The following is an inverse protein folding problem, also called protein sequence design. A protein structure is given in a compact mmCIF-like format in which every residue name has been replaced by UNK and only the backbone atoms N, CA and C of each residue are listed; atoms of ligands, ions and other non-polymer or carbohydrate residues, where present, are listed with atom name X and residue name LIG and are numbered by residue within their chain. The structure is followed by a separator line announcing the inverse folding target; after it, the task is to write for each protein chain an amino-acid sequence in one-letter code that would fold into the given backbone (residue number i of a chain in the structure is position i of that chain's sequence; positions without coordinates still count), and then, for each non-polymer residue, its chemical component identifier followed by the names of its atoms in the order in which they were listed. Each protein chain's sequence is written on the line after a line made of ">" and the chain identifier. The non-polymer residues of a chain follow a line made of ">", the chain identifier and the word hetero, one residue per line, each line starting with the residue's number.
data_IF_555801566504
#
_entry.id   IF_555801566504
#
_cell.length_a   1.000
_cell.length_b   1.000
_cell.length_c   1.000
_cell.angle_alpha   90.00
_cell.angle_beta   90.00
_cell.angle_gamma   90.00
#
_symmetry.space_group_name_H-M   'P 1'
#
loop_
_entity.id
_entity.type
_entity.pdbx_description
1 polymer ?
#
# COMPACT_ATOMS: atom_id res chain seq x y z
N UNK A 1 17.85 62.34 20.20
CA UNK A 1 18.19 61.75 19.74
C UNK A 1 17.07 60.88 19.03
N UNK A 2 17.49 60.50 17.33
CA UNK A 2 16.44 59.33 16.60
C UNK A 2 17.49 58.16 17.13
N UNK A 3 16.95 57.46 17.46
CA UNK A 3 17.01 55.95 17.36
C UNK A 3 16.53 55.35 16.54
N UNK A 4 18.00 54.83 15.33
CA UNK A 4 18.28 54.62 14.36
C UNK A 4 17.13 52.59 14.59
N UNK A 5 16.37 52.39 15.02
CA UNK A 5 16.18 51.58 14.74
C UNK A 5 16.66 49.98 13.50
N UNK A 6 17.01 48.82 13.51
CA UNK A 6 17.55 48.32 12.44
C UNK A 6 16.18 47.07 12.48
N UNK A 7 15.94 47.32 11.00
CA UNK A 7 15.16 46.02 10.59
C UNK A 7 15.72 44.62 9.94
N UNK A 8 15.33 43.41 10.69
CA UNK A 8 16.07 42.06 10.60
C UNK A 8 14.69 41.44 10.02
N UNK A 9 14.42 40.16 8.77
CA UNK A 9 13.86 39.91 8.67
C UNK A 9 14.27 38.47 9.23
N UNK A 10 13.15 37.64 10.14
CA UNK A 10 13.41 36.34 10.44
C UNK A 10 12.42 35.56 9.70
N UNK A 11 13.10 34.36 8.87
CA UNK A 11 12.24 33.46 7.98
C UNK A 11 12.64 31.77 8.67
N UNK A 12 11.79 30.87 7.78
CA UNK A 12 11.90 29.81 7.93
C UNK A 12 11.37 29.24 8.78
N UNK A 13 12.60 28.34 9.90
CA UNK A 13 11.82 27.00 10.86
C UNK A 13 11.73 28.32 12.19
N UNK A 14 11.23 29.26 12.43
CA UNK A 14 11.12 29.91 13.84
C UNK A 14 9.10 30.22 13.76
N UNK A 15 8.96 30.16 15.28
CA UNK A 15 7.15 30.11 15.70
C UNK A 15 6.71 31.72 14.80
N UNK A 16 7.45 32.79 14.69
CA UNK A 16 6.36 33.75 14.08
C UNK A 16 7.54 34.76 13.28
N UNK A 17 7.44 33.79 12.07
CA UNK A 17 8.90 34.63 11.07
C UNK A 17 7.86 36.22 10.62
N UNK A 18 8.63 37.08 10.79
CA UNK A 18 8.38 38.31 9.92
C UNK A 18 9.70 39.39 10.76
N UNK A 19 9.54 40.11 9.86
CA UNK A 19 10.63 41.73 10.04
C UNK A 19 10.68 42.05 11.45
N UNK A 20 11.68 42.38 12.07
CA UNK A 20 11.52 42.96 13.48
C UNK A 20 12.13 43.96 13.54
N UNK A 21 11.69 44.81 14.40
CA UNK A 21 12.53 46.24 14.39
C UNK A 21 13.74 45.80 15.54
N UNK A 22 14.98 46.06 15.66
CA UNK A 22 16.14 45.75 16.44
C UNK A 22 16.93 46.70 16.78
N UNK A 23 17.25 46.65 18.25
CA UNK A 23 18.10 47.90 18.81
C UNK A 23 19.47 48.01 18.27
N UNK A 24 20.01 49.20 18.34
CA UNK A 24 21.36 49.09 17.73
C UNK A 24 22.21 48.07 18.98
N UNK A 25 22.88 46.89 18.90
CA UNK A 25 24.04 45.96 19.10
C UNK A 25 22.86 44.94 19.43
N UNK A 26 21.90 44.53 19.27
CA UNK A 26 20.86 43.72 19.86
C UNK A 26 21.37 42.32 18.83
N UNK A 27 21.44 41.22 19.32
CA UNK A 27 22.06 39.94 18.96
C UNK A 27 21.25 39.04 18.09
N UNK A 28 21.56 37.92 17.22
CA UNK A 28 20.75 36.71 16.58
C UNK A 28 20.01 36.63 17.32
N UNK A 29 20.31 36.19 18.94
CA UNK A 29 19.68 35.27 19.96
C UNK A 29 18.15 36.30 20.50
N UNK A 30 18.59 37.61 20.51
CA UNK A 30 17.47 38.30 20.54
C UNK A 30 16.41 38.37 19.34
N UNK A 31 16.93 38.37 18.59
CA UNK A 31 15.85 38.19 17.14
C UNK A 31 15.16 36.73 17.28
N UNK A 32 15.55 35.38 17.75
CA UNK A 32 14.95 34.91 17.78
C UNK A 32 13.63 34.77 19.01
N UNK A 33 13.99 35.26 19.72
CA UNK A 33 13.30 35.32 21.12
C UNK A 33 11.96 36.65 20.78
N UNK A 34 12.16 37.33 19.94
CA UNK A 34 11.23 38.37 19.17
C UNK A 34 10.40 37.54 17.89
N UNK A 35 11.22 36.33 17.88
CA UNK A 35 10.60 34.92 16.85
C UNK A 35 9.82 34.25 17.38
N UNK A 36 9.75 33.95 19.11
CA UNK A 36 9.05 32.71 19.86
C UNK A 36 9.47 31.96 19.83
N UNK A 37 11.38 31.92 19.71
CA UNK A 37 12.14 30.61 19.51
C UNK A 37 11.29 29.93 18.21
N UNK A 38 12.44 29.03 18.11
CA UNK A 38 12.53 27.74 16.97
C UNK A 38 11.13 27.11 16.89
N UNK A 39 10.52 26.12 15.58
CA UNK A 39 9.55 25.35 15.36
C UNK A 39 10.51 23.99 16.42
N UNK A 40 9.56 22.75 16.30
CA UNK A 40 9.99 21.50 16.55
C UNK A 40 11.16 21.03 15.77
N UNK A 41 10.58 21.61 14.19
CA UNK A 41 11.56 20.62 13.03
C UNK A 41 12.54 21.87 13.03
N UNK A 42 12.85 22.70 13.09
CA UNK A 42 14.02 23.51 13.14
C UNK A 42 15.28 22.84 13.25
N UNK A 43 16.17 23.10 11.95
CA UNK A 43 17.22 23.11 12.09
C UNK A 43 18.33 23.77 12.73
N UNK A 44 18.28 24.08 13.80
CA UNK A 44 19.51 25.07 14.74
C UNK A 44 21.17 25.57 15.30
N UNK A 45 21.63 24.34 15.06
CA UNK A 45 22.90 24.07 14.84
C UNK A 45 23.24 25.32 14.42
N UNK A 46 23.03 25.57 13.30
CA UNK A 46 23.49 26.92 12.45
C UNK A 46 22.64 27.68 12.18
N UNK A 47 22.08 28.66 11.38
CA UNK A 47 21.78 29.96 10.60
C UNK A 47 22.41 30.18 9.43
N UNK A 48 21.56 30.99 8.08
CA UNK A 48 22.76 31.88 7.51
C UNK A 48 21.72 33.28 7.50
N UNK A 49 22.61 34.16 7.46
CA UNK A 49 22.14 35.31 7.77
C UNK A 49 22.93 36.08 5.83
N UNK A 50 21.83 37.02 5.70
CA UNK A 50 21.93 37.39 4.38
C UNK A 50 21.85 39.04 4.40
N UNK A 51 23.65 39.54 4.25
CA UNK A 51 23.43 41.20 4.46
C UNK A 51 24.20 41.91 3.23
N UNK A 52 23.17 42.92 3.47
CA UNK A 52 23.59 43.89 2.34
C UNK A 52 25.33 44.32 2.39
N UNK A 53 26.00 44.60 1.50
CA UNK A 53 27.54 44.76 1.51
C UNK A 53 27.51 46.05 0.96
N UNK A 54 26.37 46.89 0.49
CA UNK A 54 26.47 48.47 -0.26
C UNK A 54 26.18 48.07 -1.88
N UNK A 55 27.37 46.93 -2.46
CA UNK A 55 27.22 46.60 -3.73
C UNK A 55 26.79 45.52 -4.06
N UNK A 56 26.82 44.69 -2.76
CA UNK A 56 26.27 42.78 -3.36
C UNK A 56 25.16 42.37 -2.02
N UNK A 57 25.36 40.98 -1.54
CA UNK A 57 24.96 40.49 -0.75
C UNK A 57 26.07 39.78 0.07
N UNK A 58 26.36 39.45 1.43
CA UNK A 58 26.97 38.39 1.71
C UNK A 58 25.78 37.14 2.67
N UNK A 59 26.33 36.36 2.40
CA UNK A 59 26.23 34.99 3.49
C UNK A 59 27.26 35.00 4.21
N UNK A 60 26.55 35.05 5.65
CA UNK A 60 26.98 34.46 7.00
C UNK A 60 26.51 33.39 7.41
N UNK A 61 27.28 32.33 7.53
CA UNK A 61 26.86 31.41 8.44
C UNK A 61 27.52 31.23 10.10
N UNK A 62 26.13 31.35 10.96
CA UNK A 62 26.73 31.53 12.33
C UNK A 62 26.28 30.13 12.95
N UNK A 63 27.02 30.00 13.85
CA UNK A 63 27.03 28.37 14.69
C UNK A 63 25.84 28.97 16.09
N UNK A 64 25.40 27.86 16.12
CA UNK A 64 24.31 28.13 17.21
C UNK A 64 25.24 28.86 18.62
N UNK A 65 26.84 28.15 19.33
CA UNK A 65 27.10 28.88 20.62
C UNK A 65 27.58 30.63 20.30
N UNK A 66 27.42 30.93 18.66
CA UNK A 66 27.87 32.31 18.82
C UNK A 66 26.41 32.93 18.83
N UNK A 67 25.10 32.87 18.82
CA UNK A 67 23.84 33.44 18.20
C UNK A 67 24.19 34.43 19.40
N UNK A 68 24.11 34.91 20.73
CA UNK A 68 24.46 35.52 22.09
C UNK A 68 25.73 36.55 21.69
N UNK A 69 26.68 36.15 20.78
CA UNK A 69 27.71 37.34 20.49
C UNK A 69 27.59 38.03 18.77
N UNK A 70 26.44 37.42 18.25
CA UNK A 70 26.52 37.88 16.67
C UNK A 70 25.48 39.10 16.73
N UNK A 71 25.80 40.20 16.36
CA UNK A 71 25.30 41.72 16.24
C UNK A 71 24.85 41.58 14.48
N UNK A 72 22.96 41.28 15.26
CA UNK A 72 22.61 42.23 13.76
C UNK A 72 22.71 43.78 13.02
N UNK A 73 22.92 43.40 12.22
CA UNK A 73 22.82 44.39 11.41
C UNK A 73 21.30 45.04 10.59
N UNK A 74 21.23 46.33 9.75
CA UNK A 74 19.95 46.97 9.59
C UNK A 74 19.88 46.23 8.19
N UNK A 75 18.59 45.42 8.03
CA UNK A 75 18.61 44.66 6.68
C UNK A 75 19.07 43.45 6.45
N UNK A 76 19.46 43.23 7.42
CA UNK A 76 19.56 41.29 7.78
C UNK A 76 18.22 40.37 7.35
N UNK A 77 18.82 39.99 6.70
CA UNK A 77 18.00 38.48 6.62
C UNK A 77 18.22 36.73 6.73
N UNK A 78 17.74 37.09 8.38
CA UNK A 78 17.69 35.66 8.59
C UNK A 78 17.00 34.33 8.26
N UNK A 79 17.75 33.24 7.66
CA UNK A 79 16.98 32.23 7.46
C UNK A 79 17.31 31.07 8.57
N UNK A 80 16.38 30.49 9.15
CA UNK A 80 16.91 29.10 9.77
C UNK A 80 15.83 28.08 8.60
N UNK A 81 16.38 26.68 8.75
CA UNK A 81 16.88 25.51 8.19
C UNK A 81 15.92 24.55 8.95
N UNK A 82 15.27 23.65 8.28
CA UNK A 82 14.43 22.33 8.78
C UNK A 82 15.53 21.23 8.84
N UNK A 83 15.53 20.51 9.89
CA UNK A 83 15.95 19.15 9.99
C UNK A 83 15.82 18.32 8.64
N UNK A 84 16.64 17.35 8.10
CA UNK A 84 16.39 16.68 6.82
C UNK A 84 14.97 15.99 7.45
N UNK A 85 14.31 15.60 6.08
CA UNK A 85 12.94 14.57 6.39
C UNK A 85 13.18 12.52 6.35
N UNK A 86 14.64 12.84 7.06
CA UNK A 86 14.73 11.30 7.01
C UNK A 86 15.35 10.76 8.60
N UNK A 87 15.27 9.29 8.66
CA UNK A 87 15.31 8.81 9.61
C UNK A 87 16.93 8.69 9.37
N UNK A 88 16.92 8.65 11.22
CA UNK A 88 18.50 8.36 11.42
C UNK A 88 18.62 6.81 11.58
N UNK A 89 18.02 6.20 12.28
CA UNK A 89 17.85 4.56 12.41
C UNK A 89 16.83 3.87 11.95
N UNK A 90 15.78 4.11 10.78
CA UNK A 90 15.19 3.46 10.74
C UNK A 90 15.18 2.00 10.15
N UNK A 91 14.40 0.87 10.19
CA UNK A 91 14.41 -0.31 9.41
C UNK A 91 12.44 -0.31 8.80
N UNK A 92 12.17 -0.62 7.94
CA UNK A 92 11.16 -0.95 7.27
C UNK A 92 11.19 -2.59 7.36
N UNK A 93 9.79 -3.15 7.85
CA UNK A 93 9.08 -4.36 7.90
C UNK A 93 7.98 -4.66 7.55
N UNK A 94 7.55 -5.54 6.01
CA UNK A 94 6.00 -5.20 5.60
C UNK A 94 5.71 -6.91 5.18
N UNK A 95 4.38 -7.31 4.97
CA UNK A 95 3.91 -8.51 4.34
C UNK A 95 3.73 -9.62 5.10
N UNK A 96 4.15 -10.55 5.04
CA UNK A 96 3.50 -11.40 5.97
C UNK A 96 3.72 -11.36 7.36
N UNK A 97 4.10 -10.72 8.76
CA UNK A 97 4.16 -10.63 9.95
C UNK A 97 2.90 -10.19 10.42
N UNK A 98 3.07 -10.26 11.64
CA UNK A 98 2.32 -9.83 12.58
C UNK A 98 2.08 -8.40 13.25
N UNK A 99 3.32 -7.45 13.19
CA UNK A 99 3.61 -6.30 12.89
C UNK A 99 3.77 -5.57 11.96
N UNK A 100 3.58 -5.76 10.73
CA UNK A 100 4.63 -4.78 9.44
C UNK A 100 4.43 -2.86 10.44
N UNK A 101 5.73 -2.58 9.61
CA UNK A 101 5.62 -1.18 10.31
C UNK A 101 7.22 -0.71 10.23
N UNK A 102 7.52 0.61 10.98
CA UNK A 102 8.83 1.24 10.74
C UNK A 102 9.11 0.30 12.06
N UNK A 103 10.53 0.40 12.37
CA UNK A 103 11.29 -0.07 13.29
C UNK A 103 12.75 0.96 13.82
N UNK A 104 13.04 1.11 15.03
CA UNK A 104 14.41 1.27 15.04
C UNK A 104 15.55 0.57 14.94
N UNK A 105 16.98 0.71 14.51
CA UNK A 105 18.20 0.31 14.00
C UNK A 105 18.41 0.35 15.53
N UNK A 106 18.51 -0.95 16.74
CA UNK A 106 19.36 -1.11 17.54
C UNK A 106 19.87 -2.34 17.65
N UNK A 107 20.61 -2.77 18.74
CA UNK A 107 21.29 -4.50 19.13
C UNK A 107 20.09 -5.02 19.36
N UNK A 108 18.93 -4.83 19.35
CA UNK A 108 17.65 -5.78 19.46
C UNK A 108 17.17 -5.75 18.01
N UNK A 109 17.45 -5.66 17.00
CA UNK A 109 17.22 -5.20 15.64
C UNK A 109 18.09 -5.04 14.65
N UNK A 110 19.19 -5.30 15.05
CA UNK A 110 20.75 -5.33 14.23
C UNK A 110 20.50 -6.21 13.19
N UNK A 111 19.74 -7.40 13.38
CA UNK A 111 19.72 -8.93 12.45
C UNK A 111 18.11 -8.82 12.04
N UNK A 112 18.21 -9.46 10.93
CA UNK A 112 16.87 -10.26 10.51
C UNK A 112 15.98 -10.90 10.65
N UNK A 113 16.30 -11.92 11.57
CA UNK A 113 15.79 -12.40 12.83
C UNK A 113 15.35 -12.25 13.92
N UNK A 114 16.33 -10.99 14.61
CA UNK A 114 15.47 -10.09 15.90
C UNK A 114 14.78 -8.82 15.13
N UNK A 115 14.48 -8.17 13.97
CA UNK A 115 13.72 -7.82 13.60
C UNK A 115 12.41 -8.48 13.37
N UNK A 116 12.18 -9.80 12.99
CA UNK A 116 11.31 -10.86 12.46
C UNK A 116 10.91 -10.84 13.85
N UNK A 117 11.55 -11.59 14.50
CA UNK A 117 10.94 -11.92 16.53
C UNK A 117 10.34 -10.09 16.93
N UNK A 118 10.83 -9.17 16.79
CA UNK A 118 10.79 -7.78 17.10
C UNK A 118 8.80 -7.46 16.78
N UNK A 119 9.00 -7.64 15.48
CA UNK A 119 7.67 -7.72 14.30
C UNK A 119 6.78 -8.99 15.11
N UNK A 120 6.61 -9.59 16.18
CA UNK A 120 5.81 -10.78 16.63
C UNK A 120 5.76 -11.86 16.17
N UNK A 121 7.01 -11.81 14.63
CA UNK A 121 6.99 -13.50 14.24
C UNK A 121 6.49 -13.22 12.69
N UNK A 122 6.32 -14.55 12.05
CA UNK A 122 5.68 -14.53 11.10
C UNK A 122 3.96 -14.88 11.46
N UNK A 123 3.53 -14.59 10.11
CA UNK A 123 1.87 -14.87 10.40
C UNK A 123 1.45 -16.45 10.04
N UNK A 124 2.16 -17.25 9.69
CA UNK A 124 1.71 -18.45 8.87
C UNK A 124 0.96 -18.62 7.22
N UNK A 125 0.80 -17.57 7.05
CA UNK A 125 0.92 -17.25 5.65
C UNK A 125 1.77 -17.12 4.49
N UNK A 126 3.01 -16.82 5.05
CA UNK A 126 3.92 -16.20 4.52
C UNK A 126 4.46 -17.26 3.38
N UNK A 127 5.29 -16.64 2.53
CA UNK A 127 6.04 -17.58 1.55
C UNK A 127 7.06 -18.47 1.97
N UNK A 128 7.42 -19.01 2.64
CA UNK A 128 8.31 -19.79 3.15
C UNK A 128 9.97 -19.86 2.59
N UNK A 129 10.14 -20.22 1.21
CA UNK A 129 11.45 -20.07 0.29
C UNK A 129 12.00 -18.72 -0.58
N UNK A 130 11.49 -17.80 0.29
CA UNK A 130 11.80 -16.43 -0.58
C UNK A 130 11.48 -14.90 0.05
N UNK A 131 12.19 -14.24 0.73
CA UNK A 131 12.21 -13.44 1.71
C UNK A 131 12.64 -11.97 0.97
N UNK A 132 13.07 -10.72 0.96
CA UNK A 132 13.81 -9.72 0.11
C UNK A 132 14.18 -8.46 0.94
N UNK A 133 15.43 -8.48 1.35
CA UNK A 133 15.78 -7.46 1.85
C UNK A 133 16.43 -6.23 0.72
N UNK A 134 15.82 -5.27 0.64
CA UNK A 134 16.03 -3.89 -0.42
C UNK A 134 16.61 -2.98 0.52
N UNK A 135 17.90 -2.62 -0.25
CA UNK A 135 18.72 -1.92 0.27
C UNK A 135 19.44 -0.81 -0.48
N UNK A 136 19.69 0.34 0.46
CA UNK A 136 20.51 1.75 -0.51
C UNK A 136 21.98 1.52 -0.43
N UNK A 137 22.57 1.05 -1.28
CA UNK A 137 24.21 1.23 -1.27
C UNK A 137 24.39 2.80 -1.13
N UNK A 138 26.43 2.74 -1.28
CA UNK A 138 26.37 4.81 -1.25
C UNK A 138 26.37 5.27 -2.28
N UNK A 139 26.34 4.82 -3.86
CA UNK A 139 26.07 5.14 -4.64
C UNK A 139 24.49 5.78 -5.23
N UNK A 140 23.71 5.36 -3.89
CA UNK A 140 22.48 5.56 -4.22
C UNK A 140 21.60 5.01 -4.86
N UNK A 141 21.87 3.72 -5.44
CA UNK A 141 21.32 2.50 -6.02
C UNK A 141 20.89 1.77 -5.12
N UNK A 142 19.78 1.11 -5.63
CA UNK A 142 18.95 -0.36 -4.35
C UNK A 142 19.99 -1.49 -4.88
N UNK A 143 20.17 -2.26 -3.97
CA UNK A 143 20.06 -3.62 -3.96
C UNK A 143 19.37 -4.79 -3.63
N UNK A 144 18.82 -5.86 -3.79
CA UNK A 144 18.11 -6.50 -3.28
C UNK A 144 18.94 -8.03 -3.01
N UNK A 145 18.68 -8.47 -1.59
CA UNK A 145 19.34 -9.40 -0.75
C UNK A 145 18.20 -10.44 -0.56
N UNK A 146 18.02 -11.44 -1.51
CA UNK A 146 17.04 -12.56 -1.69
C UNK A 146 17.36 -13.47 -0.06
N UNK A 147 16.73 -13.90 0.34
CA UNK A 147 16.59 -14.96 1.92
C UNK A 147 15.50 -15.90 1.72
N UNK A 148 16.12 -16.52 2.66
CA UNK A 148 14.67 -17.92 2.60
C UNK A 148 13.96 -17.54 4.20
N UNK A 149 12.68 -17.11 4.33
CA UNK A 149 12.36 -16.51 5.48
C UNK A 149 12.10 -17.70 6.99
N UNK A 150 12.17 -18.75 6.16
CA UNK A 150 11.89 -19.95 7.53
C UNK A 150 13.46 -20.18 8.49
N UNK A 151 14.46 -20.09 7.51
CA UNK A 151 15.76 -19.64 7.67
C UNK A 151 15.85 -18.80 8.75
N UNK A 152 15.78 -16.91 7.92
CA UNK A 152 15.77 -16.32 9.02
C UNK A 152 15.48 -15.92 10.24
N UNK A 153 14.12 -16.62 10.59
CA UNK A 153 13.19 -16.37 11.42
C UNK A 153 13.82 -17.52 12.56
N UNK A 154 14.36 -18.51 12.10
CA UNK A 154 15.15 -19.47 13.11
C UNK A 154 16.61 -19.10 13.23
N UNK A 155 16.94 -17.61 13.00
CA UNK A 155 18.29 -17.25 12.94
C UNK A 155 19.14 -17.73 12.07
N UNK A 156 18.91 -19.01 10.93
CA UNK A 156 20.09 -19.75 10.33
C UNK A 156 20.72 -18.36 8.96
N UNK A 157 21.45 -18.41 8.87
CA UNK A 157 21.92 -17.06 7.71
C UNK A 157 21.80 -15.95 7.95
N UNK A 158 21.21 -15.64 9.24
CA UNK A 158 21.18 -13.99 9.69
C UNK A 158 21.94 -13.11 8.80
N UNK A 159 20.88 -12.52 8.44
CA UNK A 159 21.66 -11.01 7.71
C UNK A 159 21.34 -9.80 8.57
N UNK A 160 23.08 -9.67 8.86
CA UNK A 160 22.81 -7.96 9.70
C UNK A 160 22.12 -6.95 8.43
N UNK A 161 21.37 -6.06 9.37
CA UNK A 161 20.65 -5.17 9.03
C UNK A 161 21.43 -3.59 9.17
N UNK A 162 20.74 -2.78 7.82
CA UNK A 162 21.95 -1.60 8.08
C UNK A 162 20.11 -0.64 8.07
N UNK A 163 20.74 0.87 7.91
CA UNK A 163 20.21 1.92 8.43
C UNK A 163 19.06 1.93 6.92
N UNK A 164 18.06 1.92 7.18
CA UNK A 164 16.83 2.64 5.57
C UNK A 164 16.71 1.23 5.13
N UNK A 165 17.00 -0.40 5.74
CA UNK A 165 16.75 -1.63 4.80
C UNK A 165 15.21 -1.62 4.96
N UNK A 166 14.42 -1.84 3.63
CA UNK A 166 13.53 -2.48 3.72
C UNK A 166 13.05 -4.14 3.24
N UNK A 167 12.70 -4.61 4.56
CA UNK A 167 12.29 -5.99 4.40
C UNK A 167 11.02 -6.68 3.97
N UNK A 168 10.76 -7.40 2.88
CA UNK A 168 9.69 -7.63 2.79
C UNK A 168 9.47 -9.41 2.47
N UNK A 169 8.79 -9.41 3.30
CA UNK A 169 7.98 -11.38 3.51
C UNK A 169 7.14 -11.63 2.84
N UNK A 170 6.66 -11.88 1.24
CA UNK A 170 5.74 -12.43 0.49
C UNK A 170 4.38 -13.14 1.45
N UNK A 171 3.60 -12.78 1.58
CA UNK A 171 2.30 -13.60 1.23
C UNK A 171 1.90 -14.24 0.36
N UNK A 172 1.80 -15.68 0.82
CA UNK A 172 1.45 -16.78 -0.55
C UNK A 172 -0.17 -16.03 -0.92
N UNK A 173 -0.81 -15.73 0.04
CA UNK A 173 -2.24 -15.53 -0.81
C UNK A 173 -2.14 -14.22 -1.82
N UNK A 174 -1.20 -13.29 -1.81
CA UNK A 174 -0.85 -12.12 -2.75
C UNK A 174 0.16 -12.94 -4.20
N UNK A 175 0.57 -14.13 -4.01
CA UNK A 175 1.22 -14.62 -4.80
C UNK A 175 0.39 -15.64 -5.48
N UNK A 176 -1.13 -15.80 -5.47
CA UNK A 176 -1.82 -16.81 -6.20
C UNK A 176 -2.61 -15.53 -7.23
N UNK A 177 -3.28 -16.17 -8.12
CA UNK A 177 -3.82 -16.10 -9.04
C UNK A 177 -5.02 -15.90 -7.78
N UNK A 178 -6.52 -14.95 -8.20
CA UNK A 178 -7.76 -14.65 -7.17
C UNK A 178 -8.19 -15.79 -8.04
N UNK A 179 -8.63 -16.73 -7.64
CA UNK A 179 -9.54 -17.54 -8.04
C UNK A 179 -10.80 -17.48 -8.00
N UNK A 180 -12.00 -17.18 -9.40
CA UNK A 180 -12.99 -17.00 -9.38
C UNK A 180 -13.87 -18.34 -9.63
N UNK A 181 -15.15 -17.66 -9.64
CA UNK A 181 -16.37 -18.37 -10.61
C UNK A 181 -17.29 -17.40 -11.54
N UNK A 182 -17.51 -17.86 -12.45
CA UNK A 182 -18.42 -16.71 -13.40
C UNK A 182 -19.78 -17.28 -13.74
N UNK A 183 -20.47 -16.86 -12.88
CA UNK A 183 -22.66 -17.52 -12.97
C UNK A 183 -22.75 -16.19 -14.14
N UNK A 184 -23.37 -16.60 -14.88
CA UNK A 184 -23.98 -15.96 -16.26
C UNK A 184 -25.42 -16.67 -16.57
N UNK A 185 -26.11 -15.46 -17.10
CA UNK A 185 -26.99 -16.05 -17.79
C UNK A 185 -28.50 -15.74 -16.98
N UNK A 186 -29.50 -16.90 -16.99
CA UNK A 186 -30.71 -16.57 -16.06
C UNK A 186 -30.89 -17.14 -14.91
N UNK A 187 -29.80 -16.36 -13.88
CA UNK A 187 -30.01 -16.17 -12.47
C UNK A 187 -30.12 -15.05 -12.46
N UNK A 188 -30.54 -14.52 -10.94
CA UNK A 188 -30.78 -13.16 -10.13
C UNK A 188 -29.81 -12.33 -10.57
N UNK A 189 -28.72 -12.79 -9.94
CA UNK A 189 -27.83 -11.98 -10.11
C UNK A 189 -26.48 -12.27 -10.84
N UNK A 190 -26.22 -12.45 -11.94
CA UNK A 190 -24.96 -12.29 -12.85
C UNK A 190 -24.11 -11.88 -12.30
N UNK A 191 -22.87 -12.52 -11.31
CA UNK A 191 -21.62 -11.52 -10.83
C UNK A 191 -20.45 -12.53 -11.46
N UNK A 192 -19.01 -12.33 -10.78
CA UNK A 192 -18.08 -13.30 -10.60
C UNK A 192 -18.47 -13.72 -9.32
N UNK A 193 -18.04 -14.87 -8.44
CA UNK A 193 -18.06 -15.25 -7.18
C UNK A 193 -16.68 -15.71 -7.12
N UNK A 194 -15.90 -15.23 -5.50
CA UNK A 194 -14.53 -15.88 -5.45
C UNK A 194 -14.42 -17.40 -4.95
N UNK A 195 -13.81 -18.07 -5.73
CA UNK A 195 -13.64 -19.71 -5.49
C UNK A 195 -13.88 -19.97 -3.92
N UNK A 196 -14.53 -21.36 -3.96
CA UNK A 196 -14.09 -21.82 -2.59
C UNK A 196 -13.82 -23.17 -2.94
N UNK A 197 -13.02 -24.33 -1.78
CA UNK A 197 -12.78 -25.50 -1.77
C UNK A 197 -14.48 -26.04 -1.65
N UNK A 198 -14.34 -27.24 -2.66
CA UNK A 198 -16.14 -28.11 -2.60
C UNK A 198 -16.66 -26.89 -2.85
N UNK A 199 -17.01 -26.00 -3.35
CA UNK A 199 -17.69 -25.62 -4.53
C UNK A 199 -18.98 -25.82 -5.25
N UNK A 200 -20.00 -26.41 -5.29
CA UNK A 200 -21.15 -26.94 -6.07
C UNK A 200 -21.55 -25.96 -7.34
N UNK A 201 -22.32 -26.54 -8.26
CA UNK A 201 -23.45 -25.70 -9.52
C UNK A 201 -24.52 -25.28 -8.64
N UNK A 202 -24.78 -25.76 -7.48
CA UNK A 202 -25.84 -25.08 -6.65
C UNK A 202 -25.36 -24.70 -5.54
N UNK A 203 -24.16 -24.22 -4.99
CA UNK A 203 -23.74 -23.46 -4.69
C UNK A 203 -23.42 -21.66 -5.02
N UNK A 204 -22.85 -22.17 -6.37
CA UNK A 204 -22.69 -21.14 -7.66
C UNK A 204 -24.45 -20.32 -7.93
N UNK A 205 -25.14 -21.05 -8.04
CA UNK A 205 -26.71 -20.44 -8.18
C UNK A 205 -26.88 -19.81 -7.23
N UNK A 206 -26.73 -20.39 -5.70
CA UNK A 206 -27.70 -20.05 -4.75
C UNK A 206 -26.79 -18.34 -4.65
N UNK A 207 -25.57 -18.71 -4.17
CA UNK A 207 -24.95 -17.16 -3.96
C UNK A 207 -25.30 -16.17 -5.17
N UNK A 208 -25.84 -16.41 -6.42
CA UNK A 208 -26.03 -15.63 -7.37
C UNK A 208 -27.97 -15.18 -7.20
N UNK A 209 -28.20 -15.83 -5.96
CA UNK A 209 -29.46 -15.23 -5.91
C UNK A 209 -30.70 -16.12 -6.33
N UNK A 210 -29.95 -17.39 -7.09
CA UNK A 210 -31.19 -18.66 -7.51
C UNK A 210 -31.65 -18.23 -8.72
N UNK A 211 -32.34 -18.89 -9.37
CA UNK A 211 -32.73 -18.95 -10.46
C UNK A 211 -34.00 -18.10 -11.10
N UNK A 212 -34.14 -16.93 -12.30
CA UNK A 212 -35.27 -16.28 -12.64
C UNK A 212 -36.70 -17.19 -13.05
N UNK A 213 -37.37 -17.20 -13.51
CA UNK A 213 -38.17 -17.54 -13.71
C UNK A 213 -38.29 -18.01 -15.31
N UNK A 214 -37.64 -17.12 -16.25
CA UNK A 214 -37.28 -17.83 -17.52
C UNK A 214 -36.03 -18.44 -17.57
N UNK A 215 -35.44 -19.55 -16.31
CA UNK A 215 -34.18 -20.07 -16.63
C UNK A 215 -34.88 -21.18 -17.08
N UNK A 216 -33.74 -22.35 -17.50
CA UNK A 216 -34.36 -23.52 -18.14
C UNK A 216 -33.87 -24.72 -16.97
N UNK A 217 -34.25 -25.13 -16.21
CA UNK A 217 -34.06 -26.43 -15.20
C UNK A 217 -33.52 -27.55 -16.35
N UNK A 218 -33.66 -27.60 -17.03
CA UNK A 218 -33.17 -28.99 -17.75
C UNK A 218 -31.70 -28.81 -19.03
N UNK A 219 -31.15 -27.71 -18.60
CA UNK A 219 -29.53 -27.32 -19.13
C UNK A 219 -28.68 -25.99 -18.62
N UNK A 220 -27.86 -26.64 -17.72
CA UNK A 220 -27.17 -25.19 -16.88
C UNK A 220 -26.00 -26.11 -17.41
N UNK A 221 -25.44 -24.81 -18.02
CA UNK A 221 -23.46 -25.71 -18.82
C UNK A 221 -22.78 -24.96 -17.77
N UNK A 222 -21.48 -25.86 -17.75
CA UNK A 222 -20.60 -25.69 -16.89
C UNK A 222 -19.09 -25.47 -18.01
N UNK A 223 -18.50 -24.29 -18.32
CA UNK A 223 -17.20 -24.55 -18.71
C UNK A 223 -15.64 -24.49 -18.23
N UNK A 224 -15.12 -25.31 -18.35
CA UNK A 224 -13.96 -25.75 -17.66
C UNK A 224 -12.74 -25.21 -18.42
N UNK A 225 -11.92 -24.51 -18.60
CA UNK A 225 -10.96 -24.06 -19.36
C UNK A 225 -9.65 -25.16 -18.80
N UNK A 226 -9.27 -25.53 -20.21
CA UNK A 226 -8.30 -26.93 -20.26
C UNK A 226 -6.70 -25.85 -19.72
N UNK A 227 -6.50 -26.42 -19.08
CA UNK A 227 -4.99 -25.56 -18.43
C UNK A 227 -3.77 -26.42 -18.92
N UNK A 228 -2.91 -26.65 -19.67
CA UNK A 228 -1.92 -27.41 -19.69
C UNK A 228 -0.54 -26.31 -19.92
N UNK A 229 -0.27 -25.73 -18.45
CA UNK A 229 0.89 -24.92 -18.41
C UNK A 229 2.09 -25.39 -18.92
N UNK A 230 2.36 -27.00 -19.50
CA UNK A 230 3.86 -26.71 -20.45
C UNK A 230 3.28 -26.75 -21.78
N UNK A 231 1.97 -26.90 -22.33
CA UNK A 231 1.63 -26.99 -23.91
C UNK A 231 2.51 -25.67 -24.63
N UNK A 232 3.14 -25.88 -25.37
CA UNK A 232 3.99 -25.12 -26.32
C UNK A 232 3.37 -24.95 -27.80
N UNK A 233 2.26 -25.48 -27.94
CA UNK A 233 1.12 -25.08 -28.91
C UNK A 233 0.04 -25.02 -28.68
N UNK A 234 -0.91 -24.35 -29.52
CA UNK A 234 -2.18 -23.59 -29.61
C UNK A 234 -3.03 -25.03 -29.88
N UNK A 235 -4.02 -25.62 -28.78
CA UNK A 235 -5.13 -26.30 -29.36
C UNK A 235 -6.73 -25.93 -29.56
N UNK A 236 -7.13 -26.10 -30.74
CA UNK A 236 -8.31 -25.60 -30.96
C UNK A 236 -9.48 -26.05 -29.79
N UNK A 237 -9.44 -26.80 -28.50
CA UNK A 237 -10.16 -27.07 -27.58
C UNK A 237 -9.70 -26.33 -26.41
N UNK A 238 -10.18 -25.28 -26.14
CA UNK A 238 -9.81 -24.13 -25.03
C UNK A 238 -11.03 -24.66 -23.50
N UNK A 239 -12.16 -25.55 -23.82
CA UNK A 239 -12.81 -25.54 -22.72
C UNK A 239 -13.66 -27.49 -22.70
N UNK A 240 -13.56 -27.80 -21.66
CA UNK A 240 -14.49 -28.82 -21.60
C UNK A 240 -15.93 -28.09 -21.24
N UNK A 241 -17.17 -28.42 -21.82
CA UNK A 241 -18.46 -28.44 -21.66
C UNK A 241 -19.01 -29.52 -20.49
N UNK A 242 -19.43 -29.53 -19.29
CA UNK A 242 -20.16 -30.12 -18.82
C UNK A 242 -21.85 -29.77 -18.82
N UNK A 243 -23.21 -30.80 -18.91
CA UNK A 243 -24.23 -30.10 -18.43
C UNK A 243 -24.94 -30.94 -17.68
N UNK A 244 -25.25 -30.12 -16.94
CA UNK A 244 -26.75 -30.82 -15.85
C UNK A 244 -28.19 -30.47 -16.18
N UNK A 245 -28.97 -30.75 -15.48
CA UNK A 245 -30.30 -30.88 -14.88
C UNK A 245 -30.75 -30.22 -13.56
N UNK A 246 -31.18 -29.44 -13.46
CA UNK A 246 -31.14 -28.90 -12.21
C UNK A 246 -32.99 -29.07 -11.84
N UNK A 247 -33.27 -29.44 -11.05
CA UNK A 247 -34.99 -29.47 -10.23
C UNK A 247 -35.12 -27.63 -9.71
N UNK A 248 -36.43 -27.19 -9.29
CA UNK A 248 -36.85 -26.42 -8.72
C UNK A 248 -36.24 -25.72 -7.46
N UNK A 249 -36.37 -27.06 -6.64
CA UNK A 249 -35.76 -26.52 -5.06
C UNK A 249 -34.21 -26.55 -5.32
N UNK A 250 -33.79 -26.70 -6.41
CA UNK A 250 -32.34 -26.61 -6.84
C UNK A 250 -31.31 -27.67 -6.51
N UNK A 251 -32.21 -28.94 -6.36
CA UNK A 251 -31.46 -30.32 -5.80
C UNK A 251 -30.94 -30.72 -7.35
N UNK A 252 -29.80 -31.37 -7.57
CA UNK A 252 -29.31 -31.76 -9.02
C UNK A 252 -29.35 -33.31 -8.76
N UNK A 253 -29.27 -33.91 -9.59
CA UNK A 253 -29.81 -35.65 -9.99
C UNK A 253 -28.32 -35.98 -8.64
N UNK A 254 -28.62 -37.09 -8.25
CA UNK A 254 -27.21 -37.60 -6.98
C UNK A 254 -25.96 -37.93 -8.11
N UNK A 255 -25.79 -37.90 -9.16
CA UNK A 255 -24.97 -37.79 -10.36
C UNK A 255 -23.93 -36.61 -9.88
N UNK A 256 -24.34 -35.73 -10.13
CA UNK A 256 -24.48 -34.38 -10.95
C UNK A 256 -23.95 -33.84 -9.43
N UNK A 257 -24.26 -34.10 -8.73
CA UNK A 257 -24.63 -32.90 -7.13
C UNK A 257 -22.85 -33.55 -6.39
N UNK A 258 -22.05 -34.60 -6.85
CA UNK A 258 -20.86 -34.65 -6.59
C UNK A 258 -19.95 -33.75 -7.58
N UNK A 259 -20.57 -32.79 -8.76
CA UNK A 259 -19.57 -32.24 -9.19
C UNK A 259 -19.10 -30.81 -8.89
N UNK A 260 -18.14 -31.11 -8.46
CA UNK A 260 -17.24 -29.69 -7.41
C UNK A 260 -16.20 -28.58 -8.55
N UNK A 261 -16.71 -27.84 -8.48
CA UNK A 261 -16.28 -26.77 -9.90
C UNK A 261 -15.04 -26.34 -9.20
N UNK A 262 -14.38 -25.72 -10.13
CA UNK A 262 -12.58 -25.50 -10.40
C UNK A 262 -12.42 -24.19 -10.35
N UNK A 263 -11.55 -23.76 -10.02
CA UNK A 263 -11.33 -22.14 -10.67
C UNK A 263 -11.22 -22.06 -11.52
N UNK A 264 -11.91 -20.75 -11.53
CA UNK A 264 -12.42 -20.46 -13.52
C UNK A 264 -13.31 -21.52 -13.92
N UNK A 265 -13.84 -22.01 -13.44
CA UNK A 265 -15.18 -22.56 -14.37
C UNK A 265 -16.39 -21.25 -14.31
N UNK A 266 -16.91 -20.95 -15.56
CA UNK A 266 -18.20 -20.33 -15.89
C UNK A 266 -19.22 -21.71 -15.92
N UNK A 267 -20.09 -21.15 -14.79
CA UNK A 267 -21.32 -21.63 -14.85
C UNK A 267 -22.57 -20.69 -15.45
N UNK A 268 -23.31 -21.09 -16.79
CA UNK A 268 -24.21 -20.57 -17.62
C UNK A 268 -25.42 -20.76 -17.50
N UNK A 269 -26.13 -20.42 -17.00
CA UNK A 269 -27.88 -21.12 -16.74
C UNK A 269 -28.31 -20.18 -18.61
N UNK A 270 -29.08 -21.49 -19.25
CA UNK A 270 -30.22 -21.09 -19.93
C UNK A 270 -31.26 -20.60 -20.20
N UNK A 271 -31.11 -19.65 -21.16
CA UNK A 271 -32.84 -19.39 -21.22
C UNK A 271 -34.27 -20.39 -21.68
N UNK A 272 -35.47 -20.58 -20.79
CA UNK A 272 -36.30 -21.61 -21.23
C UNK A 272 -36.86 -21.26 -22.44
N UNK A 273 -36.46 -22.46 -23.45
CA UNK A 273 -37.07 -21.71 -25.41
C UNK A 273 -38.57 -21.56 -25.26
N UNK A 274 -39.06 -22.49 -24.58
CA UNK A 274 -40.59 -21.81 -24.15
C UNK A 274 -41.54 -20.52 -23.20
N UNK A 275 -40.03 -19.86 -22.75
CA UNK A 275 -40.40 -18.74 -21.92
C UNK A 275 -40.55 -17.26 -23.13
N UNK A 276 -41.56 -16.61 -22.63
CA UNK A 276 -42.12 -15.71 -23.26
C UNK A 276 -42.55 -14.24 -22.17
N UNK A 277 -42.16 -13.05 -22.26
CA UNK A 277 -42.00 -12.27 -21.64
C UNK A 277 -43.48 -11.50 -21.72
N UNK A 278 -44.31 -12.01 -20.84
CA UNK A 278 -46.08 -11.25 -20.86
C UNK A 278 -45.50 -9.61 -21.32
N UNK A 279 -45.66 -9.57 -22.44
CA UNK A 279 -46.22 -7.93 -22.67
C UNK A 279 -47.23 -7.84 -22.15
N UNK A 280 -47.35 -6.65 -21.43
CA UNK A 280 -48.89 -5.89 -20.65
C UNK A 280 -48.84 -5.39 -22.08
N UNK A 281 -50.26 -6.04 -22.47
CA UNK A 281 -51.28 -5.69 -23.72
C UNK A 281 -52.19 -4.64 -23.12
N UNK A 282 -51.79 -3.38 -23.38
CA UNK A 282 -52.65 -2.06 -22.51
C UNK A 282 -53.97 -2.38 -22.80
N UNK A 283 -54.67 -1.89 -22.32
CA UNK A 283 -56.32 -2.12 -22.37
C UNK A 283 -56.90 -1.36 -23.45
N UNK A 284 -56.66 -1.70 -25.01
CA UNK A 284 -57.61 -0.65 -25.79
C UNK A 284 -58.83 -1.02 -25.77
N UNK A 285 -59.42 0.41 -24.77
CA UNK A 285 -60.61 0.66 -24.64
C UNK A 285 -61.18 1.36 -26.10
N UNK A 286 -62.29 0.03 -26.23
CA UNK A 286 -62.89 0.14 -27.49
C UNK A 286 -64.31 1.10 -26.79
N UNK A 287 -64.39 2.30 -27.54
CA UNK A 287 -65.30 3.36 -28.06
C UNK A 287 -65.91 3.12 -29.33
#
# INVERSE_FOLDING_TARGET
>A
MLFRSSYVAVTGKVKRPRIYEMKKGETLAKAFEYAGGFTGDAYNDNVNVKRKTGRQYSILTVEKPDFDAFAVADGDSVSVGRIFNEYANRLVITGAVWRPGNYELTDNTATLSKLIAKAEGLKGNEFASRGQVTRRKSDYTYEVIPFNVREAAAGVNDIPLMREDSVYIPNILELREEYVIGVRGEVNRPDTLPFRDGMTVEDAILRSGGLKESASYAKIEVARRIKDPNSTSYTNKTADLYTFNIDKDLSIAPEASRFVLQPFDEVYVRRSPGYSEQQQIGRASCR
#
